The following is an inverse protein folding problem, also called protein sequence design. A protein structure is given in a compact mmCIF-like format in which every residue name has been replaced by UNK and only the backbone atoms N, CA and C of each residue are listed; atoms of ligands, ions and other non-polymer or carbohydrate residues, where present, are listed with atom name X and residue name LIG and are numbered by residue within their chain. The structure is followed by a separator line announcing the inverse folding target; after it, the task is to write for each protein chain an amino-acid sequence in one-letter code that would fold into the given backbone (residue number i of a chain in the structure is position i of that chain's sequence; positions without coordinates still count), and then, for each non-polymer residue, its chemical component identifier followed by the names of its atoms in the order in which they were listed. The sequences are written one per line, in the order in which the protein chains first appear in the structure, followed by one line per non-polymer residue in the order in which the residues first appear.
data_IF_113516589871
#
_entry.id   IF_113516589871
#
_cell.length_a   1.000
_cell.length_b   1.000
_cell.length_c   1.000
_cell.angle_alpha   90.00
_cell.angle_beta   90.00
_cell.angle_gamma   90.00
#
_symmetry.space_group_name_H-M   'P 1'
#
loop_
_entity.id
_entity.type
_entity.pdbx_description
1 polymer ?
#
# COMPACT_ATOMS: atom_id res chain seq x y z
N UNK A 1 -12.88 -19.59 12.43
CA UNK A 1 -11.74 -18.63 12.37
C UNK A 1 -11.51 -17.67 11.63
N UNK A 2 -11.72 -16.58 10.97
CA UNK A 2 -10.96 -16.06 9.56
C UNK A 2 -9.74 -16.05 9.93
N UNK A 3 -8.95 -16.96 9.05
CA UNK A 3 -7.37 -16.63 8.41
C UNK A 3 -6.56 -15.50 8.70
N UNK A 4 -6.37 -15.47 9.67
CA UNK A 4 -4.63 -14.08 9.63
C UNK A 4 -4.53 -13.30 8.71
N UNK A 5 -3.91 -14.28 7.67
CA UNK A 5 -3.67 -13.70 6.05
C UNK A 5 -4.79 -12.93 5.63
N UNK A 6 -5.89 -13.37 5.88
CA UNK A 6 -6.58 -12.29 4.94
C UNK A 6 -7.78 -11.48 5.53
N UNK A 7 -7.68 -10.79 7.00
CA UNK A 7 -7.50 -10.31 7.71
C UNK A 7 -5.58 -9.02 7.03
N UNK A 8 -4.98 -9.05 7.31
CA UNK A 8 -3.47 -8.66 6.92
C UNK A 8 -4.20 -7.68 5.42
N UNK A 9 -4.19 -8.79 4.14
CA UNK A 9 -4.66 -8.06 2.96
C UNK A 9 -5.62 -7.67 3.13
N UNK A 10 -6.60 -7.75 3.75
CA UNK A 10 -7.69 -6.36 3.54
C UNK A 10 -7.48 -5.57 4.26
N UNK A 11 -6.45 -5.61 5.67
CA UNK A 11 -6.15 -3.93 6.26
C UNK A 11 -4.87 -3.18 4.84
N UNK A 12 -4.40 -3.70 3.95
CA UNK A 12 -3.63 -3.38 3.14
C UNK A 12 -4.29 -2.68 1.91
N UNK A 13 -5.53 -3.15 1.57
CA UNK A 13 -6.39 -3.02 0.38
C UNK A 13 -6.98 -1.74 0.98
N UNK A 14 -7.30 -1.62 1.69
CA UNK A 14 -8.17 -0.63 2.54
C UNK A 14 -6.93 0.81 2.78
N UNK A 15 -5.94 0.43 2.91
CA UNK A 15 -4.91 1.41 3.38
C UNK A 15 -4.65 2.01 2.25
N UNK A 16 -4.22 0.98 0.42
CA UNK A 16 -4.25 1.46 -0.28
C UNK A 16 -5.31 1.86 -1.56
N UNK A 17 -6.33 1.79 -1.17
CA UNK A 17 -7.69 2.60 -1.75
C UNK A 17 -7.47 3.65 -1.03
N UNK A 18 -7.72 4.04 0.36
CA UNK A 18 -7.80 5.27 1.01
C UNK A 18 -6.41 6.43 0.18
N UNK A 19 -5.34 5.90 0.33
CA UNK A 19 -4.05 6.29 -0.48
C UNK A 19 -4.53 6.74 -1.64
N UNK A 20 -4.96 6.13 -2.78
CA UNK A 20 -5.49 5.99 -4.03
C UNK A 20 -6.57 7.69 -4.02
N UNK A 21 -7.55 7.20 -3.19
CA UNK A 21 -8.43 8.22 -3.41
C UNK A 21 -8.11 9.88 -2.86
N UNK A 22 -7.11 9.75 -1.88
CA UNK A 22 -6.32 11.16 -1.39
C UNK A 22 -5.39 11.92 -2.61
N UNK A 23 -5.05 11.39 -3.76
CA UNK A 23 -4.30 11.51 -4.74
C UNK A 23 -5.35 12.20 -5.69
N UNK A 24 -6.44 11.48 -6.01
CA UNK A 24 -7.38 11.49 -6.86
C UNK A 24 -8.45 12.33 -6.77
N UNK A 25 -9.12 12.59 -5.58
CA UNK A 25 -9.98 13.07 -5.14
C UNK A 25 -9.68 14.24 -3.92
N UNK A 26 -9.94 15.90 -4.80
CA UNK A 26 -9.40 16.73 -3.97
C UNK A 26 -10.30 17.16 -2.80
N UNK A 27 -11.42 16.33 -2.11
CA UNK A 27 -12.36 16.15 -0.61
C UNK A 27 -11.06 15.89 0.48
N UNK A 28 -10.24 15.08 -0.33
CA UNK A 28 -9.21 15.03 0.80
C UNK A 28 -7.98 15.12 0.66
N UNK A 29 -7.97 17.00 0.88
CA UNK A 29 -6.73 17.42 0.91
C UNK A 29 -5.70 16.81 2.29
N UNK A 30 -4.75 15.98 1.61
CA UNK A 30 -3.73 15.32 2.38
C UNK A 30 -2.37 15.97 1.85
N UNK A 31 -1.62 16.68 2.96
CA UNK A 31 -0.50 16.89 2.56
C UNK A 31 0.64 16.11 1.90
N UNK A 32 1.09 16.14 0.73
CA UNK A 32 1.95 15.62 0.12
C UNK A 32 3.22 14.73 0.56
N UNK A 33 4.05 15.38 1.85
CA UNK A 33 5.01 14.40 2.22
C UNK A 33 4.35 13.71 3.59
N UNK A 34 2.99 13.94 3.58
CA UNK A 34 2.11 12.38 4.34
C UNK A 34 2.02 11.49 3.44
N UNK A 35 1.41 11.66 2.89
CA UNK A 35 0.92 10.50 1.56
C UNK A 35 2.63 9.54 1.32
N UNK A 36 3.53 10.66 0.61
CA UNK A 36 4.92 10.21 0.42
C UNK A 36 5.26 9.08 1.57
N UNK A 37 5.39 9.33 2.85
CA UNK A 37 5.56 8.40 4.22
C UNK A 37 5.17 7.57 4.65
N UNK A 38 3.05 7.52 4.02
CA UNK A 38 2.81 6.46 4.51
C UNK A 38 2.81 5.59 3.09
N UNK A 39 3.20 5.69 2.50
CA UNK A 39 3.56 5.04 0.83
C UNK A 39 4.10 4.74 1.37
N UNK A 40 5.66 4.97 1.42
CA UNK A 40 6.77 4.21 1.64
C UNK A 40 6.66 3.48 3.10
N UNK A 41 6.14 3.52 3.73
CA UNK A 41 5.57 2.45 5.27
C UNK A 41 4.99 1.23 4.84
N UNK A 42 4.26 1.42 3.74
CA UNK A 42 3.22 0.35 3.08
C UNK A 42 4.43 -0.17 2.48
N UNK A 43 4.94 0.15 1.59
CA UNK A 43 6.27 -0.93 0.66
C UNK A 43 6.73 -1.30 1.81
N UNK A 44 7.38 -0.63 2.95
CA UNK A 44 8.51 -1.60 3.80
C UNK A 44 7.91 -2.36 4.83
N UNK A 45 6.66 -2.22 4.78
CA UNK A 45 6.10 -3.30 5.47
C UNK A 45 5.66 -4.14 4.71
N UNK A 46 5.25 -4.60 3.61
CA UNK A 46 5.03 -5.46 2.69
C UNK A 46 6.37 -6.25 2.34
N UNK A 47 7.33 -5.41 1.72
CA UNK A 47 8.68 -6.10 1.86
C UNK A 47 9.03 -6.73 3.35
N UNK A 48 9.19 -6.05 4.24
CA UNK A 48 9.25 -6.82 5.52
C UNK A 48 8.91 -8.15 5.42
N UNK A 49 7.46 -8.26 5.36
CA UNK A 49 6.24 -9.16 5.43
C UNK A 49 6.81 -10.30 4.17
N UNK A 50 6.88 -9.84 3.06
CA UNK A 50 7.67 -10.74 2.20
C UNK A 50 8.98 -11.64 2.87
N UNK A 51 9.62 -10.99 3.32
CA UNK A 51 11.13 -11.61 3.89
C UNK A 51 11.10 -12.49 4.88
N UNK A 52 9.84 -12.92 5.94
CA UNK A 52 9.18 -14.06 7.03
C UNK A 52 8.65 -14.94 5.98
N UNK A 53 8.04 -14.79 4.75
CA UNK A 53 7.45 -15.74 4.42
C UNK A 53 7.60 -16.28 2.96
N UNK A 54 8.60 -17.74 3.14
CA UNK A 54 9.39 -18.22 2.47
C UNK A 54 8.65 -18.61 0.98
N UNK A 55 8.09 -17.99 0.37
CA UNK A 55 7.99 -17.98 -1.33
C UNK A 55 6.57 -18.65 -1.85
N UNK A 56 5.91 -17.50 -0.64
CA UNK A 56 4.08 -17.34 -1.30
C UNK A 56 3.65 -16.33 -1.30
N UNK A 57 4.01 -15.54 -2.31
CA UNK A 57 4.37 -14.29 -2.09
C UNK A 57 3.10 -13.21 -3.48
N UNK A 58 3.32 -13.68 -4.01
CA UNK A 58 2.40 -13.62 -5.71
C UNK A 58 1.46 -12.46 -5.19
N UNK A 59 0.83 -11.85 -4.08
CA UNK A 59 -0.02 -11.32 -4.12
C UNK A 59 0.08 -10.07 -3.27
N UNK A 60 1.52 -10.34 -2.16
CA UNK A 60 2.17 -9.44 -1.31
C UNK A 60 3.05 -8.68 -2.67
N UNK A 61 3.91 -9.13 -3.89
CA UNK A 61 4.01 -8.60 -4.67
C UNK A 61 3.32 -7.63 -5.69
N UNK A 62 1.81 -8.28 -6.15
CA UNK A 62 0.78 -7.26 -6.56
C UNK A 62 0.78 -6.29 -5.47
N UNK A 63 0.34 -6.38 -3.69
CA UNK A 63 0.33 -4.94 -2.98
C UNK A 63 1.75 -3.91 -3.51
N UNK A 64 2.13 -4.60 -3.37
CA UNK A 64 3.92 -3.70 -3.63
C UNK A 64 4.31 -3.18 -5.06
N UNK A 65 3.72 -3.91 -6.00
CA UNK A 65 3.57 -2.80 -7.32
C UNK A 65 2.57 -2.21 -7.52
N UNK A 66 1.29 -2.34 -6.85
CA UNK A 66 0.46 -1.56 -6.85
C UNK A 66 0.70 -0.01 -5.81
N UNK A 67 1.03 -0.24 -4.90
CA UNK A 67 2.05 0.83 -3.82
C UNK A 67 2.72 2.07 -4.91
N UNK A 68 4.17 1.34 -5.32
CA UNK A 68 4.85 1.73 -6.34
C UNK A 68 4.38 2.54 -7.11
N UNK A 69 3.76 2.19 -8.27
CA UNK A 69 2.32 2.80 -9.39
C UNK A 69 1.93 3.74 -8.51
N UNK A 70 1.21 3.93 -7.56
CA UNK A 70 0.36 5.03 -7.32
C UNK A 70 1.83 6.43 -6.50
N UNK A 71 2.10 5.58 -6.10
CA UNK A 71 3.36 6.81 -5.44
C UNK A 71 4.36 7.53 -6.94
N UNK A 72 4.44 6.62 -7.97
CA UNK A 72 5.29 7.06 -9.02
C UNK A 72 4.14 8.22 -9.74
N UNK A 73 2.84 7.47 -9.90
CA UNK A 73 1.64 8.60 -10.30
C UNK A 73 2.02 9.40 -9.83
N UNK A 74 1.88 9.61 -7.95
CA UNK A 74 1.96 11.05 -7.41
C UNK A 74 2.71 11.81 -7.43
N UNK A 75 4.11 11.26 -8.11
CA UNK A 75 5.05 12.08 -7.99
C UNK A 75 5.88 12.21 -9.85
N UNK A 76 4.82 12.08 -10.54
CA UNK A 76 5.31 12.61 -12.00
C UNK A 76 3.87 13.87 -11.84
N UNK A 77 3.11 13.94 -10.93
CA UNK A 77 1.98 15.18 -11.30
C UNK A 77 2.28 16.32 -10.71
#
# INVERSE_FOLDING_TARGET
MKSPIRIYMATYFVVLSILYLTIRYTTFEMRPAIFIVLSLLLIISTAASMRFRDGRGTMEWTILFLTVIMLLSFLIK
#
